data_IF_553057927302
#
_entry.id   IF_553057927302
#
_cell.length_a   1.000
_cell.length_b   1.000
_cell.length_c   1.000
_cell.angle_alpha   90.00
_cell.angle_beta   90.00
_cell.angle_gamma   90.00
#
_symmetry.space_group_name_H-M   'P 1'
#
loop_
_entity.id
_entity.type
_entity.pdbx_description
1 polymer ?
#
# COMPACT_ATOMS: atom_id res chain seq x y z
N UNK A 1 -1.39 0.59 3.78
CA UNK A 1 -0.61 0.48 4.96
C UNK A 1 -1.34 1.34 6.37
N UNK A 2 -2.22 2.51 5.86
CA UNK A 2 -2.70 2.40 7.00
C UNK A 2 -4.32 1.73 7.57
N UNK A 3 -5.09 0.99 6.87
CA UNK A 3 -5.74 -0.15 6.86
C UNK A 3 -5.33 -1.20 7.69
N UNK A 4 -4.10 -1.25 7.91
CA UNK A 4 -3.76 -2.69 8.36
C UNK A 4 -2.34 -2.32 8.90
N UNK A 5 -2.07 -1.15 9.99
CA UNK A 5 -0.93 -0.60 10.51
C UNK A 5 -0.20 -1.33 11.19
N UNK A 6 -0.81 -2.47 12.24
CA UNK A 6 -0.76 -3.29 12.84
C UNK A 6 0.36 -4.57 12.35
N UNK A 7 0.43 -4.82 11.21
CA UNK A 7 1.24 -5.34 10.10
C UNK A 7 2.86 -5.08 10.94
N UNK A 8 2.66 -3.48 10.92
CA UNK A 8 4.01 -3.31 11.22
C UNK A 8 4.92 -4.08 12.31
N UNK A 9 4.45 -3.77 13.42
CA UNK A 9 4.51 -4.15 14.73
C UNK A 9 4.91 -6.10 14.81
N UNK A 10 3.99 -6.68 13.60
CA UNK A 10 4.09 -8.16 13.56
C UNK A 10 5.40 -8.44 12.83
N UNK A 11 5.83 -7.69 11.85
CA UNK A 11 6.98 -7.65 10.52
C UNK A 11 8.08 -7.74 12.49
N UNK A 12 8.20 -6.62 13.11
CA UNK A 12 9.25 -6.43 13.74
C UNK A 12 9.25 -7.52 14.89
N UNK A 13 8.28 -8.54 14.89
CA UNK A 13 8.18 -9.31 16.34
C UNK A 13 8.10 -10.49 15.59
N UNK A 14 8.41 -10.91 14.15
CA UNK A 14 8.78 -12.04 13.71
C UNK A 14 10.00 -11.88 11.86
N UNK A 15 10.52 -11.20 12.80
CA UNK A 15 11.31 -10.56 10.74
C UNK A 15 11.26 -12.03 9.90
N UNK A 16 11.39 -11.73 8.63
CA UNK A 16 11.18 -12.70 7.67
C UNK A 16 12.47 -12.12 7.10
N UNK A 17 13.45 -12.65 6.58
CA UNK A 17 14.82 -12.30 6.11
C UNK A 17 14.68 -12.03 4.78
N UNK A 18 13.64 -12.62 4.11
CA UNK A 18 13.12 -13.01 2.87
C UNK A 18 12.29 -11.57 2.11
N UNK A 19 11.80 -10.82 2.87
CA UNK A 19 10.18 -10.19 2.96
C UNK A 19 11.15 -8.48 2.64
N UNK A 20 10.45 -8.11 1.80
CA UNK A 20 10.24 -6.69 1.20
C UNK A 20 8.90 -5.85 1.44
N UNK A 21 8.63 -4.74 2.29
CA UNK A 21 7.41 -4.13 2.01
C UNK A 21 7.46 -2.72 2.08
N UNK A 22 7.04 -2.68 0.51
CA UNK A 22 6.72 -1.66 -0.14
C UNK A 22 5.28 -0.62 0.00
N UNK A 23 5.72 0.91 0.84
CA UNK A 23 4.69 1.60 0.65
C UNK A 23 4.98 2.35 0.23
N UNK A 24 3.88 2.70 -1.29
CA UNK A 24 3.23 3.55 -1.98
C UNK A 24 2.34 4.66 -1.25
N UNK A 25 3.18 5.78 -1.46
CA UNK A 25 2.70 6.97 -0.49
C UNK A 25 2.76 8.26 -1.69
N UNK A 26 1.26 8.66 -2.37
CA UNK A 26 0.32 9.28 -2.50
C UNK A 26 -0.63 10.28 -1.83
N UNK A 27 -0.79 9.78 -0.81
CA UNK A 27 -1.66 10.65 0.48
C UNK A 27 -3.19 10.57 -0.24
N UNK A 28 -3.73 9.61 -0.94
CA UNK A 28 -4.67 9.72 -1.29
C UNK A 28 -4.95 7.55 -0.98
N UNK A 29 -6.38 7.92 -0.93
CA UNK A 29 -7.45 6.44 -1.50
C UNK A 29 -8.12 6.34 -2.73
N UNK A 30 -6.51 6.34 -3.96
CA UNK A 30 -7.44 6.71 -5.17
C UNK A 30 -8.39 5.79 -5.89
N UNK A 31 -8.23 4.14 -5.28
CA UNK A 31 -9.35 3.29 -6.29
C UNK A 31 -11.05 3.54 -5.56
N UNK A 32 -10.70 4.37 -4.27
CA UNK A 32 -12.14 4.84 -3.91
C UNK A 32 -12.91 6.25 -4.19
N UNK A 33 -12.16 7.19 -4.84
CA UNK A 33 -12.54 8.54 -5.37
C UNK A 33 -11.43 9.37 -5.00
N UNK A 34 -9.87 9.08 -4.90
CA UNK A 34 -9.09 9.98 -4.46
C UNK A 34 -9.23 10.71 -3.01
N UNK A 35 -10.06 10.15 -2.24
CA UNK A 35 -10.04 10.91 -1.24
C UNK A 35 -8.56 10.73 -0.26
N UNK A 36 -8.24 12.39 0.16
CA UNK A 36 -7.10 12.00 1.37
C UNK A 36 -6.84 11.03 2.30
N UNK A 37 -5.95 10.46 2.30
CA UNK A 37 -6.07 9.20 3.44
C UNK A 37 -5.99 10.70 5.07
N UNK A 38 -6.49 9.42 5.98
CA UNK A 38 -6.44 10.12 7.46
C UNK A 38 -4.85 10.79 7.66
N UNK A 39 -4.92 12.20 7.74
CA UNK A 39 -3.39 12.45 8.40
C UNK A 39 -2.26 12.47 6.77
N UNK A 40 -2.88 12.77 5.37
CA UNK A 40 -2.23 12.78 4.14
C UNK A 40 -1.11 13.96 4.62
N UNK A 41 -1.09 14.88 5.38
CA UNK A 41 -0.43 15.99 5.20
C UNK A 41 0.97 15.58 6.37
N UNK A 42 0.78 15.24 7.31
CA UNK A 42 1.56 15.06 8.66
C UNK A 42 1.65 13.25 8.90
N UNK A 43 1.70 12.88 7.80
CA UNK A 43 2.02 10.99 8.25
C UNK A 43 3.62 11.23 8.12
N UNK A 44 4.24 10.85 9.10
CA UNK A 44 5.93 10.34 8.16
C UNK A 44 5.87 8.26 8.57
N UNK A 45 5.85 8.11 7.56
CA UNK A 45 5.69 6.75 7.10
C UNK A 45 7.05 5.76 7.90
N UNK A 46 8.35 6.72 8.07
CA UNK A 46 9.45 6.42 8.19
C UNK A 46 10.05 5.96 9.64
N UNK A 47 9.12 7.25 9.96
CA UNK A 47 9.08 7.01 11.55
C UNK A 47 7.96 6.25 12.31
N UNK A 48 6.81 6.21 12.26
CA UNK A 48 6.13 5.18 12.33
C UNK A 48 6.68 3.77 11.95
N UNK A 49 7.39 3.26 11.02
CA UNK A 49 8.11 2.32 10.73
C UNK A 49 9.25 1.94 11.86
N UNK A 50 9.84 2.86 11.50
CA UNK A 50 11.02 2.83 12.56
C UNK A 50 10.47 2.72 14.53
N UNK A 51 9.54 2.99 14.41
CA UNK A 51 9.25 2.91 16.12
C UNK A 51 8.17 1.95 16.18
N UNK A 52 7.57 1.45 15.35
CA UNK A 52 7.18 -0.14 15.40
C UNK A 52 8.48 -1.24 15.67
N UNK A 53 9.93 -1.09 15.53
CA UNK A 53 11.01 -1.68 15.20
C UNK A 53 12.03 -1.69 14.13
N UNK A 54 10.81 -1.60 13.03
CA UNK A 54 11.78 -1.83 12.03
C UNK A 54 12.98 -1.17 11.46
N UNK A 55 14.16 -1.72 11.13
CA UNK A 55 15.33 -0.76 11.26
C UNK A 55 15.65 -0.67 9.79
N UNK A 56 15.49 -1.12 8.67
CA UNK A 56 15.95 -1.15 7.83
C UNK A 56 14.61 -0.68 6.60
N UNK A 57 14.45 0.70 6.85
CA UNK A 57 13.56 1.71 6.31
C UNK A 57 14.23 2.90 5.81
N UNK A 58 13.93 2.73 4.07
CA UNK A 58 14.32 3.99 3.04
C UNK A 58 12.90 4.50 2.74
N UNK A 59 13.32 6.00 2.52
CA UNK A 59 12.40 6.44 1.69
C UNK A 59 12.50 7.13 0.15
N UNK A 60 12.19 7.22 -0.72
CA UNK A 60 12.29 7.38 -1.78
C UNK A 60 11.48 8.64 -2.55
N UNK A 61 12.05 9.52 -2.57
CA UNK A 61 11.44 10.70 -2.85
C UNK A 61 12.06 11.34 -4.39
N UNK A 62 12.89 10.40 -4.86
CA UNK A 62 13.17 11.46 -6.71
C UNK A 62 13.49 9.86 -7.64
N UNK A 63 13.36 10.18 -8.65
CA UNK A 63 14.17 8.83 -9.31
C UNK A 63 15.36 8.40 -9.04
N UNK A 64 16.67 9.56 -9.15
CA UNK A 64 17.92 9.10 -8.52
C UNK A 64 17.81 8.26 -7.25
N UNK A 65 17.11 8.72 -6.34
CA UNK A 65 16.73 7.93 -5.23
C UNK A 65 16.17 6.72 -5.34
N UNK A 66 15.47 6.04 -6.61
CA UNK A 66 15.08 5.00 -6.51
C UNK A 66 16.29 4.50 -7.02
N UNK A 67 16.94 4.43 -8.52
CA UNK A 67 18.00 4.57 -8.97
C UNK A 67 19.00 3.83 -8.01
N UNK A 68 19.68 4.40 -7.17
CA UNK A 68 20.33 4.60 -5.88
C UNK A 68 20.44 3.38 -4.77
N UNK A 69 19.33 2.88 -4.28
CA UNK A 69 18.30 1.91 -3.92
C UNK A 69 17.18 0.95 -4.49
N UNK A 70 16.92 0.75 -5.80
CA UNK A 70 16.91 -0.40 -6.20
C UNK A 70 17.23 -1.91 -6.04
N UNK A 71 18.77 -1.95 -5.93
CA UNK A 71 19.44 -3.35 -5.66
C UNK A 71 19.47 -3.59 -4.32
N UNK A 72 19.05 -2.70 -3.55
CA UNK A 72 18.72 -3.08 -2.00
C UNK A 72 17.23 -3.69 -1.85
N UNK A 73 16.59 -3.55 -2.48
CA UNK A 73 15.58 -4.14 -2.80
C UNK A 73 15.53 -5.76 -2.72
N UNK A 74 16.65 -5.76 -3.69
CA UNK A 74 16.84 -7.76 -3.64
C UNK A 74 18.31 -8.20 -3.48
N UNK A 75 18.51 -7.57 -2.71
CA UNK A 75 20.00 -7.54 -2.04
C UNK A 75 20.56 -7.96 -0.54
N UNK A 76 19.24 -7.09 0.36
CA UNK A 76 19.37 -6.72 1.80
C UNK A 76 18.70 -8.12 2.40
N UNK A 77 18.74 -8.37 3.40
CA UNK A 77 18.21 -9.49 4.15
C UNK A 77 17.12 -8.50 5.03
N UNK A 78 16.17 -9.11 4.86
CA UNK A 78 14.65 -8.53 5.85
C UNK A 78 14.07 -8.92 7.15
N UNK A 79 13.15 -8.09 7.06
CA UNK A 79 12.22 -7.17 6.41
C UNK A 79 12.84 -5.69 6.56
N UNK A 80 13.24 -5.27 4.86
CA UNK A 80 13.37 -4.02 4.32
C UNK A 80 11.89 -3.58 3.99
N UNK A 81 12.16 -2.48 4.30
CA UNK A 81 10.49 -1.42 4.41
C UNK A 81 11.37 -0.14 3.05
N UNK A 82 10.77 -0.04 1.65
CA UNK A 82 10.66 1.15 1.05
C UNK A 82 9.09 1.91 1.28
N UNK A 83 9.54 3.57 1.37
CA UNK A 83 8.38 4.12 1.38
C UNK A 83 8.53 5.12 -0.07
N UNK A 84 7.78 4.74 -1.17
CA UNK A 84 7.95 5.51 -2.27
C UNK A 84 7.09 6.49 -2.75
N UNK A 85 7.24 7.48 -2.27
CA UNK A 85 6.66 8.84 -2.53
C UNK A 85 6.09 8.78 -3.90
N UNK A 86 5.11 9.20 -4.45
CA UNK A 86 4.47 9.27 -5.65
C UNK A 86 3.53 10.21 -5.82
N UNK A 87 3.04 10.13 -7.04
CA UNK A 87 2.47 11.21 -7.29
C UNK A 87 1.01 10.93 -7.33
N UNK A 88 0.16 11.99 -7.15
CA UNK A 88 -1.31 11.25 -7.00
C UNK A 88 -1.75 10.60 -8.34
N UNK A 89 -2.51 9.55 -8.63
CA UNK A 89 -3.35 8.95 -9.83
C UNK A 89 -3.66 10.15 -10.59
N UNK A 90 -4.32 10.33 -11.87
CA UNK A 90 -5.06 11.39 -12.64
C UNK A 90 -6.11 10.17 -13.26
N UNK A 91 -5.93 9.08 -13.18
CA UNK A 91 -6.73 8.25 -13.54
C UNK A 91 -7.88 7.66 -13.18
N UNK A 92 -9.25 7.77 -14.06
CA UNK A 92 -10.58 8.08 -13.55
C UNK A 92 -10.91 6.66 -12.43
N UNK A 93 -11.32 6.63 -11.20
CA UNK A 93 -11.44 5.43 -10.58
C UNK A 93 -12.78 4.42 -11.48
N UNK A 94 -12.06 3.51 -11.27
CA UNK A 94 -12.65 2.32 -11.95
C UNK A 94 -14.07 2.10 -12.05
N UNK A 95 -15.02 2.44 -13.01
CA UNK A 95 -16.49 2.06 -13.12
C UNK A 95 -16.65 0.49 -12.84
N UNK A 96 -17.88 -0.53 -12.67
CA UNK A 96 -18.02 -1.44 -12.52
C UNK A 96 -18.51 -1.18 -13.98
N UNK A 97 -18.16 -2.53 -15.00
CA UNK A 97 -18.65 -2.60 -15.97
C UNK A 97 -20.63 -2.74 -16.51
N UNK A 98 -20.88 -3.49 -15.54
CA UNK A 98 -22.52 -3.64 -15.61
C UNK A 98 -23.23 -2.48 -14.33
N UNK A 99 -24.40 -1.99 -14.51
CA UNK A 99 -25.32 -1.22 -13.76
C UNK A 99 -25.29 -2.43 -12.39
N UNK A 100 -26.00 -1.47 -11.49
CA UNK A 100 -25.65 -1.63 -10.14
C UNK A 100 -27.35 -3.22 -10.16
N UNK A 101 -27.99 -2.71 -10.78
CA UNK A 101 -29.14 -3.63 -10.56
C UNK A 101 -29.04 -4.77 -11.20
N UNK A 102 -27.96 -5.65 -12.48
CA UNK A 102 -27.53 -6.25 -12.97
C UNK A 102 -26.81 -6.90 -12.00
N UNK A 103 -25.88 -6.32 -11.78
CA UNK A 103 -25.14 -6.48 -10.05
C UNK A 103 -25.42 -7.61 -8.74
N UNK A 104 -26.39 -7.03 -8.76
CA UNK A 104 -27.71 -7.21 -7.63
C UNK A 104 -28.08 -8.78 -7.97
N UNK A 105 -28.78 -8.71 -9.00
CA UNK A 105 -29.65 -10.08 -9.74
C UNK A 105 -28.52 -11.16 -9.77
N UNK A 106 -27.28 -10.75 -10.37
CA UNK A 106 -26.09 -11.64 -11.03
C UNK A 106 -25.92 -12.41 -8.97
N UNK A 107 -25.90 -11.63 -8.04
CA UNK A 107 -25.13 -11.90 -6.54
C UNK A 107 -26.42 -12.95 -6.31
N UNK A 108 -27.80 -12.41 -6.41
CA UNK A 108 -29.01 -13.02 -5.79
C UNK A 108 -28.72 -14.82 -6.48
N UNK A 109 -28.91 -14.26 -7.82
CA UNK A 109 -28.74 -15.71 -8.70
C UNK A 109 -27.72 -16.81 -8.24
N UNK A 110 -26.34 -15.91 -7.91
CA UNK A 110 -25.46 -16.70 -7.46
C UNK A 110 -25.72 -17.73 -5.89
N UNK A 111 -26.42 -17.04 -5.54
CA UNK A 111 -26.85 -16.88 -3.44
C UNK A 111 -27.76 -18.19 -3.82
N UNK A 112 -28.56 -18.04 -4.53
CA UNK A 112 -29.69 -19.18 -4.79
C UNK A 112 -29.95 -20.47 -5.48
N UNK A 113 -28.42 -20.30 -6.19
CA UNK A 113 -28.50 -21.57 -7.12
C UNK A 113 -29.07 -21.66 -8.63
N UNK A 114 -29.96 -20.44 -8.93
CA UNK A 114 -30.72 -20.54 -10.35
C UNK A 114 -29.83 -20.38 -11.19
N UNK A 115 -28.62 -21.07 -11.21
CA UNK A 115 -27.72 -21.24 -12.59
C UNK A 115 -27.34 -22.43 -13.70
#
# INVERSE_FOLDING_TARGET
TLMSLGVLVTLAQRPAPNLTLVITENGTYEVTGSQPVPGAAFIDYEQICRGAGLQRVYTIDSDEDFDAKLDQHFAEEGPVVFIWKIAPATEPVPKPALPIGERAQRLRTALVGEG
#
